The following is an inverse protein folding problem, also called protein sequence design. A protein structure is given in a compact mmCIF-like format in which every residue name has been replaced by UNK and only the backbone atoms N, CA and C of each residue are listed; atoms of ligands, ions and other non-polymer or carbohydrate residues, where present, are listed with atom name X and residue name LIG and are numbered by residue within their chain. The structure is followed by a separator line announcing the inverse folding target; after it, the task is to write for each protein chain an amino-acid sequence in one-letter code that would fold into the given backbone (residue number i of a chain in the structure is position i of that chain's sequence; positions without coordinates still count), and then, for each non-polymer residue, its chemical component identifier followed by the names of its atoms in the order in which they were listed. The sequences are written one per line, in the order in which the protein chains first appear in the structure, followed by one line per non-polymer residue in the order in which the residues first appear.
data_IF_587264930920
#
_entry.id   IF_587264930920
#
_cell.length_a   1.000
_cell.length_b   1.000
_cell.length_c   1.000
_cell.angle_alpha   90.00
_cell.angle_beta   90.00
_cell.angle_gamma   90.00
#
_symmetry.space_group_name_H-M   'P 1'
#
loop_
_entity.id
_entity.type
_entity.pdbx_description
1 polymer ?
#
# COMPACT_ATOMS: atom_id res chain seq x y z
N UNK A 1 10.88 -24.31 -13.46
CA UNK A 1 12.66 -24.28 -12.75
C UNK A 1 12.10 -23.72 -11.37
N UNK A 2 12.19 -24.20 -10.56
CA UNK A 2 11.62 -24.40 -8.78
C UNK A 2 12.75 -24.64 -8.00
N UNK A 3 12.74 -22.97 -7.57
CA UNK A 3 14.49 -23.04 -6.46
C UNK A 3 13.68 -23.15 -5.40
N UNK A 4 14.22 -23.91 -4.68
CA UNK A 4 14.04 -23.89 -2.91
C UNK A 4 15.00 -23.47 -2.49
N UNK A 5 14.49 -22.33 -1.25
CA UNK A 5 15.93 -22.47 -0.51
C UNK A 5 14.87 -22.62 0.97
N UNK A 6 15.81 -23.14 2.03
CA UNK A 6 15.84 -24.52 3.07
C UNK A 6 16.09 -23.46 4.62
N UNK A 7 15.56 -23.08 5.20
CA UNK A 7 16.07 -22.32 6.38
C UNK A 7 16.52 -22.85 6.79
N UNK A 8 17.84 -22.48 7.13
CA UNK A 8 18.89 -23.05 8.17
C UNK A 8 18.44 -22.32 9.68
N UNK A 9 17.92 -23.48 10.45
CA UNK A 9 17.42 -23.27 12.00
C UNK A 9 19.02 -23.48 13.23
N UNK A 10 19.83 -22.50 13.27
CA UNK A 10 20.76 -23.04 14.18
C UNK A 10 20.36 -22.82 15.72
N UNK A 11 20.96 -24.10 16.76
CA UNK A 11 20.58 -24.25 18.15
C UNK A 11 21.62 -24.08 18.57
N UNK A 12 21.38 -23.23 19.49
CA UNK A 12 22.81 -22.93 20.90
C UNK A 12 21.87 -23.20 21.80
N UNK A 13 22.65 -24.45 22.45
CA UNK A 13 22.63 -24.60 24.20
C UNK A 13 23.21 -23.99 24.96
N UNK A 14 22.88 -23.27 25.21
CA UNK A 14 23.77 -22.34 26.83
C UNK A 14 23.57 -23.05 28.07
N UNK A 15 24.87 -23.78 28.36
CA UNK A 15 24.45 -24.04 29.83
C UNK A 15 25.61 -22.53 30.59
N UNK A 16 24.39 -22.29 31.85
CA UNK A 16 25.03 -21.27 32.50
C UNK A 16 24.45 -21.75 33.88
N UNK A 17 25.30 -21.87 34.54
CA UNK A 17 25.66 -21.75 35.95
C UNK A 17 24.98 -20.46 36.67
N UNK A 18 24.13 -20.61 38.12
CA UNK A 18 23.87 -19.41 38.37
C UNK A 18 24.96 -19.52 39.82
N UNK A 19 25.35 -18.46 40.24
CA UNK A 19 25.83 -17.77 41.44
C UNK A 19 26.92 -16.53 41.52
N UNK A 20 25.83 -15.81 42.25
CA UNK A 20 26.73 -14.36 42.41
C UNK A 20 25.75 -12.94 41.75
N UNK A 21 25.59 -12.43 43.07
CA UNK A 21 25.04 -11.07 43.18
C UNK A 21 25.99 -9.84 42.71
N UNK A 22 25.26 -9.48 42.02
CA UNK A 22 25.88 -8.17 41.13
C UNK A 22 25.24 -7.24 40.87
N UNK A 23 24.45 -5.74 41.64
CA UNK A 23 23.68 -4.93 41.08
C UNK A 23 24.30 -4.14 39.64
N UNK A 24 23.11 -4.46 38.82
CA UNK A 24 22.77 -4.44 37.69
C UNK A 24 21.96 -3.13 37.24
N UNK A 25 22.80 -2.25 36.43
CA UNK A 25 21.77 -1.19 36.20
C UNK A 25 20.62 -1.08 35.18
N UNK A 26 18.52 -0.80 35.59
CA UNK A 26 18.15 -0.78 34.77
C UNK A 26 18.14 0.02 33.70
N UNK A 27 19.04 -0.22 32.57
CA UNK A 27 19.38 0.47 31.43
C UNK A 27 19.95 -0.13 29.97
N UNK A 28 19.30 -1.30 29.89
CA UNK A 28 19.79 -1.83 28.62
C UNK A 28 18.74 -3.20 28.24
N UNK A 29 17.33 -2.56 27.92
CA UNK A 29 15.94 -3.52 27.64
C UNK A 29 14.95 -2.43 26.35
N UNK A 30 15.53 -1.29 26.09
CA UNK A 30 14.23 -0.90 25.10
C UNK A 30 15.73 0.07 23.89
N UNK A 31 15.90 -0.53 23.30
CA UNK A 31 16.81 -0.10 21.83
C UNK A 31 16.51 -0.72 20.66
N UNK A 32 15.69 -1.65 20.38
CA UNK A 32 15.47 -2.53 19.26
C UNK A 32 14.00 -2.37 18.80
N UNK A 33 13.24 -1.24 19.21
CA UNK A 33 11.87 -1.06 18.55
C UNK A 33 11.87 0.43 17.82
N UNK A 34 13.21 0.59 17.36
CA UNK A 34 13.03 2.16 17.03
C UNK A 34 14.00 1.32 15.25
N UNK A 35 14.40 0.66 15.25
CA UNK A 35 14.99 0.03 13.80
C UNK A 35 14.01 -0.25 12.63
N UNK A 36 13.38 1.15 11.57
CA UNK A 36 13.53 1.34 10.41
C UNK A 36 11.80 0.19 10.32
N UNK A 37 11.26 1.07 10.25
CA UNK A 37 9.75 0.87 9.25
C UNK A 37 10.37 0.74 7.69
N UNK A 38 11.25 -0.40 7.26
CA UNK A 38 11.09 -0.37 6.26
C UNK A 38 10.05 -0.74 4.56
N UNK A 39 10.15 0.32 4.05
CA UNK A 39 8.63 0.46 3.06
C UNK A 39 8.20 -1.50 3.17
N UNK A 40 9.00 -2.33 2.72
CA UNK A 40 8.79 -3.50 2.67
C UNK A 40 7.60 -4.11 3.66
N UNK A 41 8.19 -4.18 4.84
CA UNK A 41 7.00 -4.03 6.25
C UNK A 41 5.86 -3.69 6.36
N UNK A 42 6.04 -2.31 5.95
CA UNK A 42 4.88 -1.29 5.76
C UNK A 42 3.39 -2.02 4.99
N UNK A 43 4.30 -2.29 3.45
CA UNK A 43 3.20 -2.80 2.30
C UNK A 43 3.26 -4.32 2.55
N UNK A 44 3.61 -4.97 3.32
CA UNK A 44 2.93 -6.51 4.05
C UNK A 44 2.23 -6.68 4.78
N UNK A 45 1.71 -5.42 5.55
CA UNK A 45 1.25 -5.28 6.39
C UNK A 45 -0.22 -4.58 5.53
N UNK A 46 -0.05 -3.71 4.88
CA UNK A 46 -1.39 -3.14 3.81
C UNK A 46 -2.01 -4.20 2.44
N UNK A 47 -0.97 -4.93 2.37
CA UNK A 47 -1.80 -6.04 1.60
C UNK A 47 -2.59 -7.02 2.04
N UNK A 48 -1.81 -7.45 3.79
CA UNK A 48 -3.01 -8.77 4.71
C UNK A 48 -4.39 -7.78 4.95
N UNK A 49 -4.50 -6.78 4.69
CA UNK A 49 -5.88 -5.83 5.15
C UNK A 49 -6.49 -5.90 4.14
N UNK A 50 -6.44 -6.41 2.84
CA UNK A 50 -7.09 -5.40 1.26
C UNK A 50 -6.84 -4.33 0.53
N UNK A 51 -5.33 -3.83 1.36
CA UNK A 51 -4.89 -2.18 1.04
C UNK A 51 -3.86 -2.57 -0.28
N UNK A 52 -3.93 -1.32 -1.21
CA UNK A 52 -3.12 -1.36 -1.81
C UNK A 52 -1.84 -0.29 -1.26
N UNK A 53 -0.01 -1.20 -2.04
CA UNK A 53 0.82 -0.76 -1.61
C UNK A 53 1.42 -0.38 -3.04
N UNK A 54 2.46 0.91 -2.91
CA UNK A 54 3.03 1.31 -3.45
C UNK A 54 4.22 1.76 -3.34
N UNK A 55 5.69 1.17 -3.65
CA UNK A 55 6.74 1.53 -3.44
C UNK A 55 7.91 2.50 -4.91
N UNK A 56 7.72 3.95 -3.63
CA UNK A 56 8.73 4.67 -4.98
C UNK A 56 10.32 4.46 -5.13
N UNK A 57 10.15 4.80 -6.52
CA UNK A 57 11.74 5.09 -6.81
C UNK A 57 12.82 4.86 -5.91
N UNK A 58 12.26 6.45 -5.40
CA UNK A 58 13.38 7.69 -4.65
C UNK A 58 13.46 6.73 -3.21
N UNK A 59 12.57 6.05 -2.87
CA UNK A 59 12.44 5.62 -1.52
C UNK A 59 10.45 5.81 -0.86
N UNK A 60 10.44 5.07 0.12
CA UNK A 60 8.87 5.69 0.47
C UNK A 60 7.91 4.36 0.00
N UNK A 61 7.18 4.29 0.80
CA UNK A 61 5.62 3.57 0.64
C UNK A 61 4.46 4.39 0.71
N UNK A 62 3.63 4.22 -0.27
CA UNK A 62 2.18 4.85 -0.16
C UNK A 62 1.41 3.81 0.30
N UNK A 63 0.23 3.68 1.20
CA UNK A 63 -0.50 2.52 1.68
C UNK A 63 -1.97 3.27 1.17
N UNK A 64 -2.73 2.19 1.07
CA UNK A 64 -3.91 2.56 0.14
C UNK A 64 -5.03 1.77 0.91
N UNK A 65 -5.68 2.06 2.00
CA UNK A 65 -6.91 0.95 2.36
C UNK A 65 -7.89 1.39 1.25
N UNK A 66 -8.45 -0.01 1.27
CA UNK A 66 -9.68 0.72 -0.05
C UNK A 66 -10.76 -0.29 0.97
N UNK A 67 -11.58 0.20 0.30
CA UNK A 67 -13.16 0.47 0.69
C UNK A 67 -14.16 -0.65 -0.09
N UNK A 68 -14.40 -1.75 -0.28
CA UNK A 68 -15.06 -2.82 -0.96
C UNK A 68 -16.08 -2.91 -0.71
N UNK A 69 -16.51 -2.21 0.58
CA UNK A 69 -17.78 -2.16 1.27
C UNK A 69 -18.87 -0.49 0.76
N UNK A 70 -17.91 0.19 -0.09
CA UNK A 70 -18.43 1.05 -0.49
C UNK A 70 -18.32 1.15 -2.49
N UNK A 71 -17.26 0.82 -2.92
CA UNK A 71 -16.95 1.07 -4.19
C UNK A 71 -16.12 -0.90 -5.02
N UNK A 72 -16.89 -1.62 -4.60
CA UNK A 72 -16.72 -3.08 -4.92
C UNK A 72 -16.48 -3.45 -6.07
N UNK A 73 -16.63 -2.99 -7.33
CA UNK A 73 -16.46 -3.26 -8.33
C UNK A 73 -15.05 -2.77 -8.80
N UNK A 74 -14.83 -1.25 -8.12
CA UNK A 74 -13.62 0.06 -8.26
C UNK A 74 -12.59 -0.46 -7.64
N UNK A 75 -12.49 -1.21 -6.33
CA UNK A 75 -11.75 -2.67 -5.57
C UNK A 75 -11.77 -3.51 -6.32
N UNK A 76 -12.60 -4.48 -6.64
CA UNK A 76 -11.97 -5.73 -7.44
C UNK A 76 -10.80 -5.21 -9.09
N UNK A 77 -11.11 -4.43 -9.28
CA UNK A 77 -10.52 -4.00 -10.62
C UNK A 77 -9.48 -3.60 -10.20
N UNK A 78 -8.62 -2.64 -8.98
CA UNK A 78 -7.66 -1.86 -8.86
C UNK A 78 -6.36 -3.26 -8.31
N UNK A 79 -7.53 -4.49 -7.51
CA UNK A 79 -6.50 -5.56 -7.02
C UNK A 79 -6.36 -5.83 -8.45
N UNK A 80 -7.61 -6.63 -9.16
CA UNK A 80 -6.83 -7.41 -10.33
C UNK A 80 -5.72 -6.72 -11.03
N UNK A 81 -5.43 -5.39 -11.02
CA UNK A 81 -4.53 -4.46 -12.04
C UNK A 81 -3.36 -4.48 -11.18
N UNK A 82 -3.43 -4.42 -9.95
CA UNK A 82 -2.39 -4.61 -8.71
C UNK A 82 -1.18 -6.39 -9.14
N UNK A 83 -2.24 -7.01 -9.00
CA UNK A 83 -1.91 -8.30 -9.03
C UNK A 83 -1.26 -9.17 -10.60
N UNK A 84 -1.49 -8.16 -11.52
CA UNK A 84 -1.40 -8.32 -12.74
C UNK A 84 -0.01 -7.35 -13.20
N UNK A 85 0.47 -7.01 -11.75
CA UNK A 85 1.61 -5.89 -12.09
C UNK A 85 1.66 -4.81 -12.73
N UNK A 86 0.20 -4.20 -12.87
CA UNK A 86 0.08 -3.39 -14.29
C UNK A 86 0.42 -1.88 -14.08
N UNK A 87 0.74 -1.77 -12.06
CA UNK A 87 1.06 -0.50 -11.64
C UNK A 87 2.42 -0.25 -12.07
N UNK A 88 3.58 -1.52 -12.57
CA UNK A 88 4.95 -1.23 -12.40
C UNK A 88 5.86 -0.99 -12.65
N UNK A 89 6.03 -0.02 -12.59
CA UNK A 89 7.02 1.02 -13.51
C UNK A 89 6.03 2.37 -14.17
N UNK A 90 4.71 2.24 -13.83
CA UNK A 90 4.18 3.82 -14.12
C UNK A 90 4.53 4.83 -13.02
N UNK A 91 4.43 6.21 -13.90
CA UNK A 91 4.70 7.73 -13.56
C UNK A 91 3.04 8.21 -12.91
N UNK A 92 3.65 9.00 -12.08
CA UNK A 92 2.55 9.65 -11.71
C UNK A 92 2.69 11.35 -12.69
N UNK A 93 1.80 11.06 -13.63
CA UNK A 93 1.71 11.79 -15.01
C UNK A 93 1.40 12.79 -14.73
N UNK A 94 0.18 12.94 -14.16
CA UNK A 94 0.00 14.46 -13.47
C UNK A 94 0.15 14.62 -11.92
N UNK A 95 0.35 15.72 -11.69
CA UNK A 95 1.36 16.08 -9.90
C UNK A 95 0.45 17.30 -10.30
N UNK A 96 -0.36 17.72 -9.96
CA UNK A 96 -0.82 19.33 -9.05
C UNK A 96 -0.86 19.59 -7.45
N UNK A 97 -1.37 20.84 -7.40
CA UNK A 97 -0.78 21.55 -6.07
C UNK A 97 -1.77 20.61 -4.94
N UNK A 98 -3.15 20.02 -5.39
CA UNK A 98 -4.13 19.28 -4.94
C UNK A 98 -4.27 17.93 -5.20
N UNK A 99 -3.90 17.41 -6.03
CA UNK A 99 -3.46 15.99 -6.48
C UNK A 99 -3.03 15.61 -7.14
N UNK A 100 -2.61 14.48 -6.98
CA UNK A 100 -1.47 13.35 -7.78
C UNK A 100 -2.01 12.21 -8.95
N UNK A 101 -2.19 12.17 -9.65
CA UNK A 101 -2.93 10.61 -10.82
C UNK A 101 -2.00 10.05 -11.25
N UNK A 102 -2.10 8.95 -11.56
CA UNK A 102 -1.20 7.50 -12.04
C UNK A 102 -2.42 6.81 -12.97
N UNK A 103 -1.55 5.66 -12.91
CA UNK A 103 -2.39 4.28 -13.73
C UNK A 103 -2.60 4.32 -15.13
N UNK A 104 -2.03 5.27 -15.93
CA UNK A 104 -2.02 5.63 -17.32
C UNK A 104 -1.19 4.77 -18.06
N UNK A 105 -2.14 4.02 -18.70
CA UNK A 105 -1.73 2.84 -18.98
C UNK A 105 -2.59 1.99 -20.42
N UNK A 106 -2.38 1.37 -21.47
CA UNK A 106 -3.24 1.02 -22.46
C UNK A 106 -3.91 -0.88 -21.35
N UNK A 107 -4.97 -1.02 -21.41
CA UNK A 107 -5.31 -2.60 -20.48
C UNK A 107 -6.61 -2.80 -21.85
N UNK A 108 -7.27 -3.75 -21.91
CA UNK A 108 -8.21 -4.51 -22.47
C UNK A 108 -9.60 -4.50 -21.61
N UNK A 109 -9.52 -3.67 -20.72
CA UNK A 109 -10.56 -3.94 -19.51
C UNK A 109 -11.48 -2.78 -19.57
N UNK A 110 -12.98 -3.04 -20.17
CA UNK A 110 -13.72 -2.14 -20.28
C UNK A 110 -14.23 -0.76 -18.92
N UNK A 111 -14.65 0.44 -19.51
CA UNK A 111 -15.04 1.53 -18.22
C UNK A 111 -15.77 0.72 -17.27
N UNK A 112 -15.23 1.02 -16.67
CA UNK A 112 -16.34 0.78 -14.86
C UNK A 112 -17.53 1.96 -14.88
N UNK A 113 -18.44 1.00 -14.64
CA UNK A 113 -19.92 1.99 -14.26
C UNK A 113 -19.72 2.57 -13.00
N UNK A 114 -19.87 3.92 -12.52
CA UNK A 114 -19.93 4.71 -11.64
C UNK A 114 -20.30 4.42 -10.59
N UNK A 115 -19.90 3.68 -8.98
CA UNK A 115 -20.27 3.65 -7.76
C UNK A 115 -20.45 3.95 -6.57
N UNK A 116 -20.23 5.47 -6.45
CA UNK A 116 -20.16 5.71 -5.93
C UNK A 116 -21.75 6.96 -5.45
N UNK A 117 -22.30 6.95 -6.13
CA UNK A 117 -24.13 7.53 -6.77
C UNK A 117 -24.74 7.86 -5.01
N UNK A 118 -24.78 8.45 -4.53
CA UNK A 118 -25.81 8.91 -3.76
C UNK A 118 -24.82 8.89 -2.11
N UNK A 119 -23.62 8.24 -1.52
CA UNK A 119 -22.90 8.70 -0.76
C UNK A 119 -22.27 9.95 -0.59
N UNK A 120 -21.96 9.94 0.67
CA UNK A 120 -21.37 11.34 1.49
C UNK A 120 -19.99 11.34 1.22
N UNK A 121 -19.15 10.95 0.65
CA UNK A 121 -17.55 10.74 0.48
C UNK A 121 -17.08 12.21 -0.46
N UNK A 122 -16.41 12.93 0.53
CA UNK A 122 -15.98 13.75 0.56
C UNK A 122 -14.65 13.69 -0.01
N UNK A 123 -13.63 14.77 -1.17
CA UNK A 123 -12.31 14.85 -1.49
C UNK A 123 -11.93 15.43 -0.54
N UNK A 124 -11.37 14.84 0.51
CA UNK A 124 -10.57 15.10 1.57
C UNK A 124 -8.86 14.92 1.40
N UNK A 125 -7.69 15.10 2.35
CA UNK A 125 -6.24 15.16 1.95
C UNK A 125 -6.37 13.44 2.03
N UNK A 126 -5.39 13.24 1.24
CA UNK A 126 -5.44 11.08 1.46
C UNK A 126 -6.49 10.57 0.43
N UNK A 127 -7.58 10.65 0.22
CA UNK A 127 -8.44 10.57 -0.04
C UNK A 127 -8.17 10.11 -1.77
N UNK A 128 -8.52 8.68 -1.90
CA UNK A 128 -8.39 8.17 -3.54
C UNK A 128 -9.83 7.92 -4.12
N UNK A 129 -9.44 8.30 -5.18
CA UNK A 129 -10.56 8.38 -6.43
C UNK A 129 -10.07 7.75 -8.24
N UNK A 130 -11.16 7.12 -8.34
CA UNK A 130 -11.00 6.73 -9.80
C UNK A 130 -11.05 7.90 -10.75
N UNK A 131 -10.07 8.22 -11.79
CA UNK A 131 -10.10 9.06 -12.75
C UNK A 131 -10.58 8.65 -13.87
N UNK A 132 -11.97 9.84 -14.48
CA UNK A 132 -12.89 9.67 -15.38
C UNK A 132 -12.81 11.32 -16.01
N UNK A 133 -14.06 10.93 -17.02
CA UNK A 133 -14.55 12.16 -18.06
C UNK A 133 -15.24 12.55 -17.37
N UNK A 134 -15.23 14.22 -16.81
CA UNK A 134 -15.49 15.16 -16.65
C UNK A 134 -17.54 14.99 -16.21
N UNK A 135 -17.66 14.76 -17.63
CA UNK A 135 -19.50 14.57 -17.92
C UNK A 135 -19.92 13.45 -18.22
N UNK A 136 -18.91 12.44 -18.07
CA UNK A 136 -19.21 10.96 -17.71
C UNK A 136 -18.62 10.03 -16.52
N UNK A 137 -19.41 9.59 -15.80
CA UNK A 137 -19.39 8.56 -14.74
C UNK A 137 -18.84 7.46 -15.00
N UNK A 138 -19.08 6.72 -16.06
CA UNK A 138 -18.91 5.67 -16.52
C UNK A 138 -18.03 5.18 -17.05
N UNK A 139 -16.63 6.05 -17.15
CA UNK A 139 -15.46 6.30 -17.98
C UNK A 139 -14.05 5.72 -17.04
N UNK A 140 -14.46 5.58 -15.72
CA UNK A 140 -13.17 5.10 -15.52
C UNK A 140 -12.52 3.98 -15.76
N UNK A 141 -11.32 3.66 -16.06
CA UNK A 141 -10.76 2.81 -16.47
C UNK A 141 -9.41 2.00 -15.31
N UNK A 142 -8.18 2.44 -15.74
CA UNK A 142 -6.99 2.00 -14.70
C UNK A 142 -6.65 3.08 -14.04
N UNK A 143 -6.79 4.04 -14.33
CA UNK A 143 -5.78 5.35 -13.96
C UNK A 143 -6.76 5.77 -12.30
N UNK A 144 -6.07 6.67 -11.44
CA UNK A 144 -6.82 6.64 -10.16
C UNK A 144 -5.77 8.16 -9.65
N UNK A 145 -6.51 8.93 -8.60
CA UNK A 145 -5.62 10.04 -8.25
C UNK A 145 -5.78 9.73 -6.84
N UNK A 146 -4.87 10.24 -6.00
CA UNK A 146 -4.70 10.66 -4.62
C UNK A 146 -4.77 12.09 -4.52
N UNK A 147 -5.62 12.86 -3.57
CA UNK A 147 -5.81 14.40 -3.34
C UNK A 147 -4.69 14.48 -2.05
N UNK A 148 -3.70 15.63 -2.16
CA UNK A 148 -2.88 15.75 -1.50
C UNK A 148 -3.42 17.23 -0.09
N UNK A 149 -4.51 17.74 -0.78
CA UNK A 149 -5.58 18.88 0.23
C UNK A 149 -7.31 18.60 -0.24
N UNK A 150 -8.02 18.95 0.99
CA UNK A 150 -9.22 19.36 0.17
C UNK A 150 -9.61 20.08 -0.27
N UNK A 151 -10.98 19.94 -1.35
CA UNK A 151 -11.13 20.58 -2.58
C UNK A 151 -12.80 20.85 -2.30
#
# INVERSE_FOLDING_TARGET
MKTMLVSSVRLSVSVAVMLGAACMPAAARQADTLAAQRPDTACAEATARKGLCMTLEKGGAVIIELYPDKAPKTVERIMKLAEEGFYDGLEFHRVESYLVQTGKGEHDLPPLEGEMFGQRIWHEEGMVGMARLPSDYDTATTQFYIMKERR
#
